data_IF_533668046679
#
_entry.id   IF_533668046679
#
_cell.length_a   1.000
_cell.length_b   1.000
_cell.length_c   1.000
_cell.angle_alpha   90.00
_cell.angle_beta   90.00
_cell.angle_gamma   90.00
#
_symmetry.space_group_name_H-M   'P 1'
#
loop_
_entity.id
_entity.type
_entity.pdbx_description
1 polymer ?
#
# COMPACT_ATOMS: atom_id res chain seq x y z
N UNK A 1 -7.80 42.84 38.87
CA UNK A 1 -7.83 41.55 37.74
C UNK A 1 -6.60 42.31 36.77
N UNK A 2 -5.47 41.58 37.06
CA UNK A 2 -4.24 41.81 35.80
C UNK A 2 -3.81 40.51 35.08
N UNK A 3 -4.39 40.88 33.75
CA UNK A 3 -3.79 39.82 32.85
C UNK A 3 -2.34 39.03 33.27
N UNK A 4 -1.86 38.17 33.13
CA UNK A 4 -0.51 37.28 33.57
C UNK A 4 0.04 36.39 32.12
N UNK A 5 -1.01 35.38 31.95
CA UNK A 5 -0.50 34.94 30.53
C UNK A 5 -2.04 34.49 29.30
N UNK A 6 -1.03 34.82 27.97
CA UNK A 6 -1.82 34.81 26.86
C UNK A 6 -1.27 33.20 26.06
N UNK A 7 -2.54 32.63 25.90
CA UNK A 7 -1.94 31.06 25.00
C UNK A 7 -3.08 31.10 23.87
N UNK A 8 -2.22 30.81 22.72
CA UNK A 8 -2.97 30.54 21.41
C UNK A 8 -2.20 29.14 21.44
N UNK A 9 -3.21 28.25 21.35
CA UNK A 9 -3.31 26.24 20.90
C UNK A 9 -3.14 26.56 19.55
N UNK A 10 -2.82 25.88 18.79
CA UNK A 10 -2.93 24.99 17.31
C UNK A 10 -2.93 23.44 17.07
N UNK A 11 -4.13 23.35 15.86
CA UNK A 11 -4.22 21.86 15.60
C UNK A 11 -4.49 21.32 17.15
N UNK A 12 -6.27 21.93 17.69
CA UNK A 12 -6.98 21.17 18.60
C UNK A 12 -7.99 20.35 17.95
N UNK A 13 -7.47 19.27 18.61
CA UNK A 13 -8.20 17.89 18.14
C UNK A 13 -9.48 17.55 18.15
N UNK A 14 -9.99 18.69 19.84
CA UNK A 14 -12.37 18.90 19.78
C UNK A 14 -11.79 19.86 20.61
N UNK A 15 -13.10 20.59 20.40
CA UNK A 15 -13.85 21.43 21.36
C UNK A 15 -13.64 20.91 23.10
N UNK A 16 -13.15 21.91 23.77
CA UNK A 16 -13.02 21.29 25.39
C UNK A 16 -11.42 20.63 25.45
N UNK A 17 -10.35 20.36 24.16
CA UNK A 17 -9.41 19.69 24.26
C UNK A 17 -8.19 20.79 24.36
N UNK A 18 -8.64 21.48 24.28
CA UNK A 18 -7.17 22.98 24.19
C UNK A 18 -5.78 22.36 24.58
N UNK A 19 -5.44 21.65 25.79
CA UNK A 19 -4.30 21.13 26.41
C UNK A 19 -4.01 20.23 25.15
N UNK A 20 -4.29 19.41 24.87
CA UNK A 20 -3.78 18.31 24.05
C UNK A 20 -3.51 19.26 22.38
N UNK A 21 -3.45 20.27 21.88
CA UNK A 21 -3.07 20.69 21.09
C UNK A 21 -1.54 20.89 20.38
N UNK A 22 -1.26 20.62 19.25
CA UNK A 22 -0.02 20.48 18.53
C UNK A 22 1.34 21.03 18.83
N UNK A 23 0.29 22.47 19.00
CA UNK A 23 1.65 23.68 19.39
C UNK A 23 0.94 24.49 19.89
N UNK A 24 1.25 25.40 20.79
CA UNK A 24 1.17 26.40 21.40
C UNK A 24 1.81 27.66 21.76
N UNK A 25 1.79 28.86 21.27
CA UNK A 25 2.47 30.03 21.77
C UNK A 25 1.92 30.83 22.55
N UNK A 26 2.60 30.51 23.61
CA UNK A 26 2.67 31.17 25.08
C UNK A 26 3.25 32.68 24.83
N UNK A 27 2.60 33.76 25.05
CA UNK A 27 3.06 35.24 25.62
C UNK A 27 2.50 35.65 27.50
N UNK A 28 3.59 36.04 27.79
CA UNK A 28 3.60 36.60 29.01
C UNK A 28 3.78 37.72 29.59
N UNK A 29 3.22 38.17 30.24
CA UNK A 29 2.49 39.38 30.54
C UNK A 29 2.46 39.94 31.88
N UNK A 30 3.06 41.56 32.15
CA UNK A 30 3.33 41.84 33.09
C UNK A 30 2.53 43.69 33.00
N UNK A 31 1.92 43.39 34.30
CA UNK A 31 0.58 44.84 34.38
C UNK A 31 2.43 45.64 34.56
N UNK A 32 2.60 46.98 33.99
CA UNK A 32 3.69 48.08 34.52
C UNK A 32 2.80 48.74 35.08
N UNK A 33 3.74 49.12 36.53
CA UNK A 33 2.62 50.02 37.40
C UNK A 33 3.53 52.09 37.12
N UNK A 34 4.19 51.93 36.67
CA UNK A 34 4.92 52.98 36.47
C UNK A 34 4.16 53.87 35.12
N UNK A 35 3.42 53.13 34.12
CA UNK A 35 2.39 53.50 33.37
C UNK A 35 1.31 53.20 33.54
N UNK A 36 0.58 54.11 33.65
CA UNK A 36 -0.99 53.62 33.89
C UNK A 36 -1.66 53.23 32.86
N UNK A 37 -1.99 51.99 32.66
CA UNK A 37 -2.72 50.58 31.58
C UNK A 37 -1.88 50.40 30.64
N UNK A 38 -0.19 50.11 30.91
CA UNK A 38 -0.11 49.23 29.95
C UNK A 38 0.89 47.77 30.38
N UNK A 39 0.57 46.66 29.51
CA UNK A 39 1.66 45.66 30.06
C UNK A 39 2.19 45.70 29.27
N UNK A 40 3.64 44.87 29.79
CA UNK A 40 4.69 44.45 28.90
C UNK A 40 4.66 43.37 28.46
N UNK A 41 5.42 42.91 27.78
CA UNK A 41 5.63 41.56 27.08
C UNK A 41 6.92 41.17 27.59
N UNK A 42 6.88 40.13 28.28
CA UNK A 42 7.94 39.55 29.42
C UNK A 42 9.23 38.84 28.63
N UNK A 43 8.27 37.71 28.21
CA UNK A 43 8.32 36.49 27.07
C UNK A 43 7.38 36.07 26.39
N UNK A 44 8.17 35.71 24.96
CA UNK A 44 6.71 35.08 23.87
C UNK A 44 7.58 32.94 24.13
N UNK A 45 7.15 32.35 24.61
CA UNK A 45 7.48 30.86 24.64
C UNK A 45 6.64 30.04 23.59
N UNK A 46 7.50 28.74 22.74
CA UNK A 46 6.77 28.18 22.18
C UNK A 46 6.86 26.69 23.35
N UNK A 47 5.47 26.44 22.98
CA UNK A 47 5.02 24.81 23.64
C UNK A 47 4.65 23.83 22.34
N UNK A 48 5.68 22.95 21.65
CA UNK A 48 5.64 22.36 20.52
C UNK A 48 6.51 21.34 20.11
N UNK A 49 5.85 19.77 20.16
CA UNK A 49 6.95 18.70 20.01
C UNK A 49 7.92 18.99 18.78
N UNK A 50 7.37 19.77 17.71
CA UNK A 50 7.94 20.27 16.23
C UNK A 50 7.52 21.45 16.14
N UNK A 51 8.95 21.90 15.63
CA UNK A 51 9.29 23.49 14.77
C UNK A 51 7.97 23.72 14.20
N UNK A 52 6.23 23.70 14.38
CA UNK A 52 5.50 24.02 13.26
C UNK A 52 5.22 25.55 13.41
N UNK A 53 5.62 26.15 14.38
CA UNK A 53 5.14 27.77 14.54
C UNK A 53 6.64 28.40 14.34
N UNK A 54 7.47 29.21 13.92
CA UNK A 54 8.05 29.93 14.02
C UNK A 54 8.94 30.55 14.68
N UNK A 55 9.74 30.30 15.69
CA UNK A 55 10.03 31.09 16.77
C UNK A 55 10.28 32.42 16.73
N UNK A 56 11.92 32.52 15.51
CA UNK A 56 12.12 33.73 15.34
C UNK A 56 11.09 34.93 14.63
N UNK A 57 9.74 34.49 13.88
CA UNK A 57 9.12 35.39 13.06
C UNK A 57 8.11 35.95 13.81
N UNK A 58 8.13 34.89 15.40
CA UNK A 58 6.79 35.32 16.12
C UNK A 58 7.18 36.44 17.21
N UNK A 59 6.02 37.25 16.76
CA UNK A 59 5.94 38.67 17.49
C UNK A 59 4.74 39.03 18.33
N UNK A 60 5.01 39.70 19.45
CA UNK A 60 3.53 40.27 19.93
C UNK A 60 3.87 41.90 20.37
N UNK A 61 2.69 42.68 20.17
CA UNK A 61 2.81 44.11 20.46
C UNK A 61 1.00 44.09 21.40
N UNK A 62 1.38 44.96 22.39
CA UNK A 62 -0.07 45.13 23.25
C UNK A 62 -0.44 46.85 23.02
N UNK A 63 -1.32 47.41 22.92
CA UNK A 63 -1.65 48.65 22.27
C UNK A 63 -3.05 48.60 23.09
N UNK A 64 -3.82 50.08 23.48
CA UNK A 64 -4.65 50.48 24.54
C UNK A 64 -5.71 50.83 23.62
N UNK A 65 -6.93 50.85 23.75
CA UNK A 65 -8.01 51.05 22.42
C UNK A 65 -9.05 51.18 23.23
N UNK A 66 -9.80 51.89 22.81
CA UNK A 66 -11.32 52.18 23.10
C UNK A 66 -12.26 50.68 22.77
N UNK A 67 -12.38 50.61 23.92
CA UNK A 67 -13.70 48.98 24.08
C UNK A 67 -15.13 49.67 23.12
N UNK A 68 -15.23 50.59 23.02
CA UNK A 68 -16.85 51.20 23.04
C UNK A 68 -16.62 52.52 22.53
N UNK A 69 -17.49 53.17 21.39
CA UNK A 69 -17.16 54.45 21.03
C UNK A 69 -18.11 55.34 22.41
N UNK A 70 -19.04 54.90 22.50
CA UNK A 70 -19.97 55.50 24.24
C UNK A 70 -19.36 55.74 25.21
N UNK A 71 -18.58 54.55 25.51
CA UNK A 71 -18.44 54.56 26.52
C UNK A 71 -16.55 54.23 26.51
N UNK A 72 -15.76 55.65 27.37
CA UNK A 72 -14.27 55.78 27.71
C UNK A 72 -13.60 54.64 28.00
N UNK A 73 -14.36 53.36 28.17
CA UNK A 73 -14.13 51.93 28.29
C UNK A 73 -12.60 51.91 27.59
N UNK A 74 -11.43 51.59 28.71
CA UNK A 74 -10.45 51.00 28.02
C UNK A 74 -9.97 49.65 27.90
N UNK A 75 -9.57 49.11 26.41
CA UNK A 75 -9.28 48.21 26.31
C UNK A 75 -7.95 48.13 26.55
N UNK A 76 -7.25 46.69 26.44
CA UNK A 76 -6.34 45.89 25.61
C UNK A 76 -6.32 45.06 24.26
N UNK A 77 -5.55 45.78 23.52
CA UNK A 77 -5.73 44.92 22.27
C UNK A 77 -4.00 44.23 21.86
N UNK A 78 -4.15 42.83 22.06
CA UNK A 78 -2.79 42.15 21.80
C UNK A 78 -3.00 41.31 20.54
N UNK A 79 -1.59 41.95 19.77
CA UNK A 79 -1.55 41.60 18.67
C UNK A 79 -0.42 40.64 18.18
N UNK A 80 -0.76 39.31 18.05
CA UNK A 80 0.26 38.32 17.90
C UNK A 80 0.68 37.92 16.28
N UNK A 81 1.96 38.05 15.91
CA UNK A 81 1.75 37.61 14.51
C UNK A 81 2.48 36.54 14.49
N UNK A 82 2.55 35.59 13.53
CA UNK A 82 3.34 34.38 13.91
C UNK A 82 3.08 33.73 12.24
N UNK A 83 4.29 32.99 12.02
CA UNK A 83 4.47 31.89 10.80
C UNK A 83 4.18 30.99 11.11
N UNK A 84 3.19 29.55 10.41
CA UNK A 84 3.18 28.39 10.78
C UNK A 84 4.18 27.83 9.33
N UNK A 85 4.92 26.41 9.66
CA UNK A 85 6.02 26.44 8.91
C UNK A 85 5.36 25.11 8.43
N UNK A 86 4.21 24.20 8.85
CA UNK A 86 3.93 23.13 8.31
C UNK A 86 2.67 22.70 8.38
N UNK A 87 1.32 22.24 7.82
CA UNK A 87 0.05 22.17 8.30
C UNK A 87 0.16 21.36 9.45
N UNK A 88 -1.15 22.06 10.22
CA UNK A 88 -1.96 21.60 11.32
C UNK A 88 -2.46 20.15 11.46
N UNK A 89 -2.73 19.02 12.26
CA UNK A 89 -3.74 17.99 12.24
C UNK A 89 -5.02 18.61 11.74
N UNK A 90 -5.40 19.36 12.51
CA UNK A 90 -7.06 20.17 13.02
C UNK A 90 -6.87 21.43 12.86
N UNK A 91 -8.16 22.16 12.28
CA UNK A 91 -8.04 23.39 11.55
C UNK A 91 -8.39 24.04 12.52
N UNK A 92 -8.73 23.33 13.74
CA UNK A 92 -9.21 24.60 15.36
C UNK A 92 -8.25 24.94 16.09
N UNK A 93 -8.47 26.22 16.35
CA UNK A 93 -7.25 27.14 16.95
C UNK A 93 -8.27 27.65 18.40
N UNK A 94 -7.46 27.61 19.62
CA UNK A 94 -7.79 28.25 20.83
C UNK A 94 -7.19 29.21 21.57
N UNK A 95 -7.84 29.87 22.20
CA UNK A 95 -7.47 31.46 22.43
C UNK A 95 -7.63 31.07 24.45
N UNK A 96 -6.25 31.47 25.02
CA UNK A 96 -6.70 31.33 26.16
C UNK A 96 -5.98 32.63 27.02
N UNK A 97 -6.47 32.86 27.89
CA UNK A 97 -6.29 34.24 28.61
C UNK A 97 -6.19 34.01 29.82
N UNK A 98 -5.29 34.26 31.17
CA UNK A 98 -5.02 33.76 32.37
C UNK A 98 -4.50 34.75 33.11
N UNK A 99 -5.66 35.11 34.52
CA UNK A 99 -5.02 36.48 35.60
C UNK A 99 -3.88 35.65 36.30
N UNK A 100 -4.06 36.86 36.97
CA UNK A 100 -2.64 36.43 38.24
C UNK A 100 -3.88 35.83 38.95
N UNK A 101 -5.05 35.79 39.62
CA UNK A 101 -5.82 34.90 40.39
C UNK A 101 -5.75 33.12 39.77
N UNK A 102 -5.14 32.93 38.67
CA UNK A 102 -5.02 31.86 37.53
C UNK A 102 -6.28 31.26 37.31
N UNK A 103 -7.06 32.37 36.77
CA UNK A 103 -8.55 32.26 36.21
C UNK A 103 -8.26 31.75 35.04
N UNK A 104 -8.76 30.97 34.19
CA UNK A 104 -8.64 30.53 32.42
C UNK A 104 -9.68 30.78 31.79
N UNK A 105 -9.88 31.59 30.82
CA UNK A 105 -10.93 31.85 30.01
C UNK A 105 -10.35 31.12 28.76
N UNK A 106 -11.30 30.06 28.12
CA UNK A 106 -10.68 29.41 27.01
C UNK A 106 -11.62 29.66 25.91
N UNK A 107 -11.64 30.73 24.49
CA UNK A 107 -12.52 30.19 23.26
C UNK A 107 -11.81 29.86 22.30
N UNK A 108 -12.63 28.89 21.57
CA UNK A 108 -12.55 27.82 20.31
C UNK A 108 -12.78 28.73 19.40
N UNK A 109 -12.07 29.19 17.93
CA UNK A 109 -12.06 29.27 17.20
C UNK A 109 -12.32 27.88 15.78
N UNK A 110 -13.23 27.50 15.10
CA UNK A 110 -13.45 26.75 14.63
C UNK A 110 -13.79 26.79 13.51
N UNK A 111 -14.46 27.82 12.91
CA UNK A 111 -14.86 27.77 11.78
C UNK A 111 -14.25 29.29 10.72
N UNK A 112 -13.76 29.06 9.53
CA UNK A 112 -12.76 30.51 8.82
C UNK A 112 -11.52 30.40 8.95
N UNK A 113 -10.73 29.32 9.80
CA UNK A 113 -9.43 29.29 10.09
C UNK A 113 -8.99 27.99 8.99
N UNK A 114 -8.04 28.43 7.77
CA UNK A 114 -7.72 27.63 6.99
C UNK A 114 -6.44 27.56 7.07
N UNK A 115 -5.48 27.25 7.19
CA UNK A 115 -4.17 26.42 7.29
C UNK A 115 -3.83 25.93 5.63
N UNK A 116 -3.38 27.48 4.82
CA UNK A 116 -2.96 26.49 3.40
C UNK A 116 -1.75 27.18 2.99
N UNK A 117 -1.04 26.11 2.40
CA UNK A 117 0.24 26.13 1.85
C UNK A 117 1.50 24.45 1.80
N UNK A 118 2.50 24.97 1.18
CA UNK A 118 3.39 23.44 1.66
C UNK A 118 3.77 23.89 2.68
N UNK A 119 4.40 22.47 3.20
CA UNK A 119 5.33 22.52 4.05
C UNK A 119 6.67 23.00 3.94
N UNK A 120 7.20 23.84 4.85
CA UNK A 120 8.68 24.20 5.12
C UNK A 120 9.16 23.66 5.86
N UNK A 121 9.19 22.31 6.69
CA UNK A 121 10.00 21.09 7.54
C UNK A 121 10.31 20.25 6.48
N UNK A 122 11.01 19.35 7.08
CA UNK A 122 11.77 18.45 6.59
C UNK A 122 10.25 17.14 6.05
N UNK A 123 9.99 16.39 5.53
CA UNK A 123 9.37 15.26 5.47
C UNK A 123 9.51 14.07 6.80
N UNK A 124 8.64 13.96 7.62
CA UNK A 124 9.07 13.17 8.70
C UNK A 124 9.55 11.69 8.27
N UNK A 125 10.75 11.05 8.67
CA UNK A 125 10.96 9.75 8.07
C UNK A 125 10.71 8.50 9.21
N UNK A 126 10.48 7.44 8.99
CA UNK A 126 10.40 6.30 9.60
C UNK A 126 11.51 4.82 9.50
N UNK A 127 11.80 4.18 10.07
CA UNK A 127 12.79 3.22 9.75
C UNK A 127 12.52 1.78 9.81
N UNK A 128 12.37 0.72 9.49
CA UNK A 128 11.73 -0.65 10.56
C UNK A 128 12.46 -1.54 9.50
N UNK A 129 12.88 -3.14 10.11
CA UNK A 129 13.16 -3.91 9.15
C UNK A 129 12.19 -5.07 9.31
N UNK A 130 11.86 -5.31 7.92
CA UNK A 130 10.86 -6.82 8.27
C UNK A 130 11.60 -7.85 7.22
N UNK A 131 11.41 -8.91 8.39
CA UNK A 131 11.70 -10.19 8.26
C UNK A 131 10.68 -11.14 7.75
N UNK A 132 10.81 -11.24 6.26
CA UNK A 132 9.55 -12.19 5.08
C UNK A 132 10.35 -13.47 5.23
N UNK A 133 9.75 -14.46 6.22
CA UNK A 133 10.73 -15.40 6.72
C UNK A 133 11.92 -15.59 6.90
N UNK A 134 12.88 -16.73 6.11
CA UNK A 134 13.96 -17.12 6.22
C UNK A 134 15.21 -16.39 5.71
N UNK A 135 14.78 -15.17 5.01
CA UNK A 135 15.43 -14.07 4.07
C UNK A 135 16.11 -13.42 4.73
N UNK A 136 17.81 -13.55 4.37
CA UNK A 136 18.84 -12.86 5.14
C UNK A 136 19.56 -12.23 4.21
N UNK A 137 20.13 -10.44 4.24
CA UNK A 137 19.54 -9.98 5.42
C UNK A 137 18.49 -9.65 5.50
N UNK A 138 17.77 -8.96 6.81
CA UNK A 138 16.32 -8.41 6.76
C UNK A 138 16.56 -7.36 6.22
N UNK A 139 15.41 -6.86 5.36
CA UNK A 139 15.21 -5.45 4.56
C UNK A 139 14.91 -4.35 5.24
N UNK A 140 15.45 -3.27 5.00
CA UNK A 140 15.06 -2.48 6.25
C UNK A 140 13.84 -1.15 5.08
N UNK A 141 13.35 -0.68 5.60
CA UNK A 141 12.26 -0.09 5.42
C UNK A 141 12.44 1.75 5.36
N UNK A 142 12.10 2.26 4.41
CA UNK A 142 12.16 3.83 5.07
C UNK A 142 10.83 4.77 4.60
N UNK A 143 10.26 4.71 5.74
CA UNK A 143 9.03 5.47 5.24
C UNK A 143 9.53 6.68 5.32
N UNK A 144 8.43 7.71 4.22
CA UNK A 144 8.90 9.15 4.18
C UNK A 144 7.06 9.56 4.49
N UNK A 145 6.89 10.53 4.83
CA UNK A 145 5.69 11.69 5.13
C UNK A 145 5.69 12.45 4.25
N UNK A 146 5.32 12.67 3.40
CA UNK A 146 5.56 14.23 2.96
C UNK A 146 4.06 15.26 3.17
N UNK A 147 2.71 14.63 3.63
CA UNK A 147 2.19 15.28 4.03
C UNK A 147 1.69 14.79 5.66
N UNK A 148 2.25 15.43 6.70
CA UNK A 148 1.83 15.55 8.33
C UNK A 148 0.39 15.42 8.33
N UNK A 149 -0.69 15.94 7.69
CA UNK A 149 -2.11 15.95 8.46
C UNK A 149 -2.60 14.56 7.84
N UNK A 150 -2.21 13.58 7.11
CA UNK A 150 -2.60 12.35 6.75
C UNK A 150 -1.15 11.63 7.60
N UNK A 151 -1.92 10.32 7.76
CA UNK A 151 -0.85 9.50 8.48
C UNK A 151 -0.94 8.17 7.24
N UNK A 152 -0.12 8.55 6.29
CA UNK A 152 -0.16 8.23 4.81
C UNK A 152 1.38 8.42 4.85
N UNK A 153 2.48 7.27 4.72
CA UNK A 153 3.55 6.82 4.54
C UNK A 153 3.44 6.58 3.33
N UNK A 154 5.20 6.77 2.85
CA UNK A 154 5.41 6.16 1.51
C UNK A 154 6.88 5.31 1.28
N UNK A 155 7.17 4.18 1.36
CA UNK A 155 8.24 3.57 0.95
C UNK A 155 9.14 4.28 -0.33
N UNK A 156 10.54 3.55 -0.05
CA UNK A 156 11.48 3.87 -1.01
C UNK A 156 10.93 3.26 -2.14
N UNK A 157 10.10 1.87 -2.13
CA UNK A 157 9.93 0.96 -3.63
C UNK A 157 8.40 2.01 -3.98
N UNK A 158 7.95 3.24 -3.54
CA UNK A 158 6.52 3.60 -3.35
C UNK A 158 5.32 3.06 -3.02
N UNK A 159 5.97 2.39 -2.11
CA UNK A 159 4.72 1.79 -1.72
C UNK A 159 3.95 2.35 -0.51
N UNK A 160 2.58 2.46 -0.30
CA UNK A 160 1.95 3.24 0.94
C UNK A 160 1.49 2.38 2.25
N UNK A 161 1.91 3.01 3.18
CA UNK A 161 2.18 2.35 4.62
C UNK A 161 0.83 3.51 5.19
N UNK A 162 0.29 2.75 6.32
CA UNK A 162 -0.12 3.72 7.42
C UNK A 162 0.19 3.13 8.37
N UNK A 163 0.30 4.21 9.91
CA UNK A 163 0.38 3.62 11.29
C UNK A 163 -0.75 3.16 12.27
N UNK A 164 -1.25 1.96 12.01
CA UNK A 164 -2.61 2.49 13.18
C UNK A 164 -2.36 2.67 14.37
N UNK A 165 -3.33 2.95 15.16
CA UNK A 165 -3.45 3.67 16.88
C UNK A 165 -2.55 2.83 17.59
N UNK A 166 -2.10 1.57 17.23
CA UNK A 166 -1.10 0.60 18.33
C UNK A 166 0.14 0.98 17.51
N UNK A 167 0.57 2.01 16.67
CA UNK A 167 1.41 1.73 16.58
C UNK A 167 2.30 1.20 15.28
N UNK A 168 1.85 -0.16 15.11
CA UNK A 168 2.43 -0.63 13.94
C UNK A 168 2.01 -0.31 12.43
N UNK A 169 2.38 -1.12 11.61
CA UNK A 169 2.67 -0.17 10.62
C UNK A 169 2.04 -1.33 9.52
N UNK A 170 0.75 -1.04 8.15
CA UNK A 170 0.02 -1.59 8.14
C UNK A 170 0.42 -0.96 6.25
N UNK A 171 0.78 -1.85 4.98
CA UNK A 171 1.18 -1.78 4.09
C UNK A 171 -0.50 -1.58 3.44
N UNK A 172 -0.72 -0.64 2.87
CA UNK A 172 -1.95 -0.51 2.13
C UNK A 172 -1.83 -1.06 0.25
N UNK A 173 -0.85 -0.62 -0.15
CA UNK A 173 -0.11 -0.82 -1.70
C UNK A 173 0.27 -2.80 -1.65
N UNK A 174 -0.68 -3.76 -1.95
CA UNK A 174 -0.03 -4.73 -2.11
C UNK A 174 0.83 -4.64 -3.51
N UNK A 175 2.20 -5.16 -3.27
CA UNK A 175 2.23 -5.38 -4.59
C UNK A 175 1.44 -6.86 -4.97
N UNK A 176 1.23 -7.34 -6.40
CA UNK A 176 0.43 -8.38 -6.94
C UNK A 176 1.83 -9.14 -6.90
N UNK A 177 1.59 -10.09 -6.04
CA UNK A 177 2.55 -11.14 -5.51
C UNK A 177 2.19 -11.98 -6.74
N UNK A 178 2.90 -12.15 -7.90
CA UNK A 178 2.66 -13.41 -8.69
C UNK A 178 3.66 -14.23 -7.89
N UNK A 179 2.73 -15.34 -7.24
CA UNK A 179 3.39 -16.59 -7.34
C UNK A 179 4.51 -17.21 -8.39
N UNK A 180 5.91 -16.87 -8.22
CA UNK A 180 6.15 -17.57 -9.26
C UNK A 180 6.22 -19.04 -8.91
N UNK A 181 5.11 -19.83 -9.03
CA UNK A 181 4.62 -21.23 -9.19
C UNK A 181 4.98 -21.73 -10.57
N UNK A 182 5.59 -22.55 -10.29
CA UNK A 182 6.80 -23.59 -11.59
C UNK A 182 5.53 -23.83 -12.21
N UNK A 183 5.72 -24.02 -13.50
CA UNK A 183 4.31 -24.01 -14.48
C UNK A 183 3.99 -25.52 -14.03
N UNK A 184 2.77 -25.42 -14.47
CA UNK A 184 2.14 -27.25 -13.96
C UNK A 184 2.90 -28.39 -14.93
N UNK A 185 3.88 -28.76 -14.47
CA UNK A 185 4.65 -29.75 -15.12
C UNK A 185 4.00 -31.31 -14.79
N UNK A 186 3.39 -31.49 -16.29
CA UNK A 186 2.79 -32.63 -16.52
C UNK A 186 4.01 -33.85 -16.83
N UNK A 187 3.65 -34.75 -16.91
CA UNK A 187 4.77 -36.01 -17.56
C UNK A 187 5.19 -36.10 -18.67
N UNK A 188 4.00 -35.07 -19.24
CA UNK A 188 4.61 -34.93 -21.20
C UNK A 188 5.32 -33.70 -21.16
N UNK A 189 5.42 -32.83 -19.68
CA UNK A 189 6.37 -31.19 -20.42
C UNK A 189 7.68 -31.87 -19.36
N UNK A 190 7.93 -32.71 -18.72
CA UNK A 190 9.06 -33.09 -18.05
C UNK A 190 10.26 -33.31 -18.87
N UNK A 191 11.05 -32.16 -19.41
CA UNK A 191 12.39 -32.56 -20.00
C UNK A 191 13.53 -33.25 -19.41
N UNK A 192 13.55 -34.29 -18.87
CA UNK A 192 14.40 -34.81 -18.11
C UNK A 192 15.77 -35.53 -19.09
N UNK A 193 16.94 -35.16 -19.23
CA UNK A 193 17.57 -35.73 -20.41
C UNK A 193 17.87 -37.79 -20.23
N UNK A 194 17.43 -37.96 -19.13
CA UNK A 194 17.83 -39.66 -19.24
C UNK A 194 15.80 -40.41 -19.59
N UNK A 195 14.83 -39.52 -19.95
CA UNK A 195 14.03 -40.02 -20.33
C UNK A 195 13.89 -40.92 -21.69
N UNK A 196 14.71 -40.49 -22.52
CA UNK A 196 15.15 -40.75 -24.17
C UNK A 196 15.76 -41.96 -23.98
N UNK A 197 16.39 -41.94 -23.17
CA UNK A 197 17.45 -43.32 -22.60
C UNK A 197 16.40 -44.32 -22.22
N UNK A 198 15.79 -43.81 -21.24
CA UNK A 198 14.77 -44.98 -20.51
C UNK A 198 13.71 -45.83 -21.46
N UNK A 199 13.25 -44.45 -22.67
CA UNK A 199 12.69 -45.25 -24.03
C UNK A 199 13.50 -46.34 -24.89
N UNK A 200 14.54 -45.69 -24.79
CA UNK A 200 15.45 -46.67 -25.68
C UNK A 200 15.62 -48.36 -24.86
N UNK A 201 16.35 -47.87 -23.86
CA UNK A 201 16.30 -49.45 -22.92
C UNK A 201 14.95 -50.13 -23.30
N UNK A 202 14.08 -49.45 -22.93
CA UNK A 202 12.90 -50.77 -22.79
C UNK A 202 12.06 -50.71 -23.99
N UNK A 203 12.97 -50.19 -25.33
CA UNK A 203 12.59 -50.62 -26.42
C UNK A 203 13.55 -51.82 -26.72
N UNK A 204 14.89 -51.81 -26.49
CA UNK A 204 15.85 -52.68 -26.46
C UNK A 204 15.20 -54.14 -25.52
N UNK A 205 14.50 -53.62 -24.60
CA UNK A 205 14.35 -54.65 -23.65
C UNK A 205 12.91 -55.51 -24.49
N UNK A 206 11.79 -54.63 -24.90
CA UNK A 206 11.33 -55.40 -25.74
C UNK A 206 11.41 -56.06 -26.96
N UNK A 207 12.46 -55.67 -27.49
CA UNK A 207 12.73 -56.08 -28.71
C UNK A 207 13.23 -57.82 -28.70
N UNK A 208 13.80 -57.93 -27.43
CA UNK A 208 14.45 -59.15 -26.58
C UNK A 208 13.32 -60.30 -26.58
N UNK A 209 11.86 -59.74 -25.95
CA UNK A 209 11.01 -60.07 -25.85
C UNK A 209 9.92 -60.49 -27.25
N UNK A 210 9.92 -59.90 -27.71
CA UNK A 210 9.66 -59.79 -29.06
C UNK A 210 9.61 -58.66 -30.25
N UNK A 211 10.40 -59.28 -31.37
CA UNK A 211 10.54 -58.41 -32.51
C UNK A 211 9.35 -57.93 -33.31
N UNK A 212 8.56 -57.07 -33.43
CA UNK A 212 8.01 -56.58 -34.36
C UNK A 212 8.31 -56.30 -35.92
N UNK A 213 9.74 -56.36 -36.02
CA UNK A 213 10.03 -55.59 -37.28
C UNK A 213 10.57 -57.24 -37.91
N UNK A 214 10.69 -58.31 -37.32
CA UNK A 214 10.58 -59.23 -37.75
C UNK A 214 9.15 -59.93 -38.08
N UNK A 215 8.19 -59.27 -38.11
CA UNK A 215 7.02 -59.90 -38.45
C UNK A 215 7.12 -59.50 -40.29
N UNK A 216 8.00 -60.38 -40.90
CA UNK A 216 8.02 -60.40 -42.55
C UNK A 216 6.38 -59.93 -42.87
N UNK A 217 6.25 -59.16 -43.78
CA UNK A 217 4.84 -59.00 -44.07
C UNK A 217 4.50 -59.70 -45.61
N UNK A 218 5.14 -61.34 -45.54
CA UNK A 218 5.17 -61.74 -46.45
C UNK A 218 3.98 -62.72 -45.83
N UNK A 219 2.49 -62.75 -45.86
CA UNK A 219 1.20 -63.37 -45.97
C UNK A 219 1.62 -64.54 -46.53
N UNK A 220 1.91 -66.15 -45.81
CA UNK A 220 2.06 -67.18 -46.33
C UNK A 220 0.00 -67.65 -46.69
N UNK A 221 0.13 -68.12 -47.70
CA UNK A 221 -1.38 -68.49 -48.28
C UNK A 221 -2.08 -69.26 -47.73
N UNK A 222 -2.23 -69.03 -46.05
CA UNK A 222 -3.70 -69.51 -45.01
C UNK A 222 -4.47 -68.27 -44.47
N UNK A 223 -4.93 -67.41 -45.56
CA UNK A 223 -6.35 -66.68 -44.86
C UNK A 223 -7.30 -67.63 -44.46
N UNK A 224 -7.10 -67.95 -43.14
CA UNK A 224 -8.58 -68.66 -42.29
C UNK A 224 -10.03 -68.20 -42.99
N UNK A 225 -10.86 -68.54 -43.73
CA UNK A 225 -12.25 -68.30 -44.00
C UNK A 225 -13.11 -67.12 -43.02
N UNK A 226 -12.67 -67.04 -42.14
CA UNK A 226 -13.27 -66.89 -40.46
C UNK A 226 -13.04 -65.32 -40.57
N UNK A 227 -12.35 -64.62 -41.01
CA UNK A 227 -12.29 -63.04 -41.04
C UNK A 227 -13.26 -62.31 -41.68
N UNK A 228 -13.85 -61.55 -41.68
CA UNK A 228 -15.00 -60.16 -42.17
C UNK A 228 -13.85 -59.13 -42.61
N UNK A 229 -13.23 -59.43 -43.97
CA UNK A 229 -12.60 -58.55 -44.50
C UNK A 229 -13.00 -57.24 -44.85
N UNK A 230 -13.15 -56.20 -44.52
CA UNK A 230 -14.05 -55.05 -44.99
C UNK A 230 -13.36 -54.39 -46.25
N UNK A 231 -14.10 -54.94 -47.89
CA UNK A 231 -13.89 -54.76 -49.11
C UNK A 231 -12.91 -52.96 -49.32
N UNK A 232 -13.34 -51.98 -48.55
CA UNK A 232 -12.95 -50.68 -48.71
C UNK A 232 -11.22 -50.62 -48.28
N UNK A 233 -10.72 -51.72 -47.48
CA UNK A 233 -9.47 -51.97 -47.17
C UNK A 233 -8.72 -52.67 -47.99
N UNK A 234 -9.06 -53.26 -49.03
CA UNK A 234 -8.08 -53.83 -49.65
C UNK A 234 -8.08 -52.84 -51.44
N UNK A 235 -6.77 -52.61 -51.49
CA UNK A 235 -6.25 -51.84 -53.11
C UNK A 235 -5.34 -52.52 -53.99
N UNK A 236 -5.18 -54.01 -53.61
CA UNK A 236 -4.65 -54.95 -54.52
C UNK A 236 -5.00 -55.23 -55.48
N UNK A 237 -5.22 -54.99 -56.76
CA UNK A 237 -6.01 -55.33 -57.80
C UNK A 237 -6.08 -57.00 -57.70
N UNK A 238 -5.01 -57.64 -57.86
CA UNK A 238 -5.24 -59.21 -57.89
C UNK A 238 -5.66 -59.90 -57.09
N UNK A 239 -5.97 -59.52 -55.84
CA UNK A 239 -6.87 -60.09 -54.97
C UNK A 239 -8.04 -59.93 -55.34
N UNK A 240 -8.79 -58.71 -55.51
CA UNK A 240 -10.08 -57.95 -55.83
C UNK A 240 -10.72 -59.24 -57.02
N UNK A 241 -9.74 -59.43 -58.20
CA UNK A 241 -9.73 -60.58 -58.91
C UNK A 241 -10.20 -61.91 -58.68
N UNK A 242 -9.51 -62.23 -57.64
CA UNK A 242 -9.66 -63.67 -57.38
C UNK A 242 -10.99 -63.85 -56.00
N UNK A 243 -11.13 -62.62 -55.56
CA UNK A 243 -12.62 -62.37 -54.85
C UNK A 243 -13.44 -62.64 -55.86
N UNK A 244 -13.46 -61.94 -56.74
CA UNK A 244 -14.93 -61.86 -57.91
C UNK A 244 -15.26 -63.66 -58.65
N UNK A 245 -14.27 -64.05 -58.89
CA UNK A 245 -13.80 -65.26 -59.80
C UNK A 245 -14.43 -66.44 -58.50
N UNK A 246 -14.09 -66.33 -57.33
CA UNK A 246 -14.67 -67.43 -56.20
C UNK A 246 -16.01 -66.50 -55.67
N UNK A 247 -16.39 -65.77 -55.75
CA UNK A 247 -17.80 -65.54 -55.45
C UNK A 247 -18.84 -66.11 -56.86
N UNK A 248 -18.47 -65.79 -58.22
CA UNK A 248 -19.33 -66.44 -59.43
C UNK A 248 -19.38 -67.60 -59.22
N UNK A 249 -18.19 -68.23 -58.88
CA UNK A 249 -17.99 -69.78 -58.33
C UNK A 249 -18.90 -70.10 -57.21
N UNK A 250 -18.90 -69.69 -55.80
CA UNK A 250 -19.95 -69.98 -54.91
C UNK A 250 -21.66 -69.93 -55.54
N UNK A 251 -21.80 -68.57 -56.48
CA UNK A 251 -23.03 -68.56 -56.47
C UNK A 251 -23.75 -69.33 -57.76
N UNK A 252 -23.01 -70.31 -58.81
CA UNK A 252 -23.11 -71.14 -59.51
C UNK A 252 -23.29 -72.45 -58.53
N UNK A 253 -22.81 -72.68 -57.54
CA UNK A 253 -22.82 -73.95 -56.90
C UNK A 253 -23.82 -73.44 -56.15
N UNK A 254 -24.50 -72.48 -55.55
CA UNK A 254 -26.15 -72.28 -54.93
C UNK A 254 -27.13 -72.71 -56.23
N UNK A 255 -27.35 -72.22 -57.35
CA UNK A 255 -27.97 -72.27 -58.57
C UNK A 255 -27.91 -73.94 -58.72
N UNK A 256 -27.09 -74.59 -58.24
CA UNK A 256 -27.09 -76.27 -58.54
C UNK A 256 -27.80 -77.05 -57.41
#
# INVERSE_FOLDING_TARGET
MDLQRIIIYFGVPDLSRATDAESAILVEVKRDYSIPSSYDILYITHDQKEPLVDADATSATVKEVSCNVADKLKCHQFEITFRIMAPLSSDIVAFSAMDTDRRVTVTYANDGIIFAGDSLLAPATATFQIKKGNQHPAETITLTQQDRRYNVWTDQHGFVWLKNEYGSWFQMTHAAYEELADPSVNVMTRHHSSFAGMIEAERVRAELVFNASEIASHVGESFSHDAPVRIDKLKDPVILERLKVAEIAALRYLQR
#
